data_IF_829779520936
#
_entry.id   IF_829779520936
#
_cell.length_a   1.000
_cell.length_b   1.000
_cell.length_c   1.000
_cell.angle_alpha   90.00
_cell.angle_beta   90.00
_cell.angle_gamma   90.00
#
_symmetry.space_group_name_H-M   'P 1'
#
loop_
_entity.id
_entity.type
_entity.pdbx_description
1 polymer ?
#
# COMPACT_ATOMS: atom_id res chain seq x y z
N UNK A 1 -4.50 4.54 -7.40
CA UNK A 1 -5.41 4.18 -6.25
C UNK A 1 -5.44 5.04 -5.15
N UNK A 2 -4.19 5.53 -4.75
CA UNK A 2 -4.32 6.77 -3.50
C UNK A 2 -5.02 7.68 -3.98
N UNK A 3 -4.79 8.45 -4.50
CA UNK A 3 -5.62 9.64 -5.33
C UNK A 3 -7.11 9.69 -5.44
N UNK A 4 -7.85 8.48 -5.42
CA UNK A 4 -8.95 8.09 -5.55
C UNK A 4 -9.87 7.64 -3.71
N UNK A 5 -8.16 7.87 -2.77
CA UNK A 5 -9.11 7.24 -1.73
C UNK A 5 -9.24 8.74 -0.82
N UNK A 6 -9.96 8.90 0.42
CA UNK A 6 -10.06 9.42 1.49
C UNK A 6 -8.88 9.24 2.36
N UNK A 7 -8.09 10.10 2.95
CA UNK A 7 -6.88 9.87 3.90
C UNK A 7 -6.06 9.50 3.72
N UNK A 8 -5.51 9.65 2.01
CA UNK A 8 -4.09 9.05 1.78
C UNK A 8 -2.90 10.50 0.84
N UNK A 9 -1.46 10.14 1.49
CA UNK A 9 -1.26 11.00 1.19
C UNK A 9 -0.87 11.48 -0.66
N UNK A 10 -0.79 12.93 -0.47
CA UNK A 10 -0.98 13.56 -2.22
C UNK A 10 -0.16 13.16 -2.83
N UNK A 11 -0.49 12.59 -4.23
CA UNK A 11 0.89 12.67 -4.78
C UNK A 11 1.80 13.43 -5.29
N UNK A 12 2.95 13.83 -5.31
CA UNK A 12 3.70 14.71 -5.05
C UNK A 12 4.72 14.39 -6.90
N UNK A 13 4.91 13.91 -7.28
CA UNK A 13 5.42 13.30 -8.16
C UNK A 13 5.61 12.06 -8.74
N UNK A 14 5.63 11.26 -9.92
CA UNK A 14 5.64 10.44 -10.70
C UNK A 14 6.91 10.06 -11.29
N UNK A 15 7.79 9.42 -11.83
CA UNK A 15 9.20 9.48 -12.38
C UNK A 15 8.89 8.06 -12.93
N UNK A 16 9.29 7.70 -14.05
CA UNK A 16 9.67 6.27 -15.11
C UNK A 16 11.02 6.44 -14.90
N UNK A 17 12.17 7.44 -14.57
CA UNK A 17 13.64 7.60 -14.36
C UNK A 17 13.99 6.93 -13.50
N UNK A 18 15.41 5.44 -13.59
CA UNK A 18 15.68 4.83 -12.72
C UNK A 18 16.61 6.29 -11.99
N UNK A 19 16.58 5.78 -10.45
CA UNK A 19 17.57 6.52 -9.79
C UNK A 19 18.58 5.77 -8.85
N UNK A 20 18.04 4.69 -8.57
CA UNK A 20 18.45 3.60 -7.52
C UNK A 20 18.61 2.23 -8.15
N UNK A 21 19.68 1.56 -7.46
CA UNK A 21 20.00 -0.14 -8.07
C UNK A 21 18.66 -0.69 -7.86
N UNK A 22 17.77 -1.35 -9.00
CA UNK A 22 16.96 -1.85 -8.89
C UNK A 22 15.67 -1.78 -8.97
N UNK A 23 15.60 0.07 -8.75
CA UNK A 23 14.10 0.59 -9.41
C UNK A 23 14.28 1.44 -10.44
N UNK A 24 12.81 0.80 -11.12
CA UNK A 24 12.05 1.28 -12.44
C UNK A 24 11.83 2.97 -12.49
N UNK A 25 11.63 3.15 -11.14
CA UNK A 25 10.94 4.45 -11.46
C UNK A 25 10.17 4.71 -10.07
N UNK A 26 9.57 6.18 -9.37
CA UNK A 26 9.03 5.69 -8.26
C UNK A 26 7.76 6.92 -8.21
N UNK A 27 6.61 6.80 -7.31
CA UNK A 27 5.91 7.83 -6.69
C UNK A 27 6.64 8.04 -5.76
N UNK A 28 6.05 9.91 -5.18
CA UNK A 28 6.62 10.38 -4.19
C UNK A 28 5.71 10.56 -4.08
N UNK A 29 4.91 10.25 -2.39
CA UNK A 29 4.13 10.75 -1.66
C UNK A 29 4.65 11.61 -0.56
N UNK A 30 3.71 12.35 0.02
CA UNK A 30 4.29 13.43 1.36
C UNK A 30 3.22 13.69 1.76
N UNK A 31 3.32 13.24 2.83
CA UNK A 31 2.16 13.59 4.13
C UNK A 31 1.81 15.18 4.59
N UNK A 32 0.74 15.69 4.53
CA UNK A 32 0.81 17.10 4.54
C UNK A 32 0.49 16.95 6.19
N UNK A 33 1.31 18.06 7.21
CA UNK A 33 1.32 18.37 7.99
C UNK A 33 2.18 17.01 9.18
N UNK A 34 1.90 17.22 10.84
CA UNK A 34 2.76 16.53 11.42
C UNK A 34 1.86 15.33 11.77
N UNK A 35 1.76 14.29 11.07
CA UNK A 35 1.55 12.81 11.40
C UNK A 35 1.74 11.92 12.08
N UNK A 36 1.92 12.39 13.19
CA UNK A 36 2.43 10.83 14.37
C UNK A 36 1.84 10.41 14.44
N UNK A 37 0.22 9.81 13.96
CA UNK A 37 -0.67 8.39 14.42
C UNK A 37 -0.94 8.55 13.22
N UNK A 38 -1.59 6.89 12.86
CA UNK A 38 -2.36 6.83 11.73
C UNK A 38 -3.66 5.85 11.93
N UNK A 39 -4.89 6.29 11.31
CA UNK A 39 -6.08 5.58 11.81
C UNK A 39 -5.76 4.78 11.30
N UNK A 40 -6.91 4.06 11.38
CA UNK A 40 -7.14 2.05 11.22
C UNK A 40 -7.72 2.17 9.27
N UNK A 41 -8.18 2.94 9.04
CA UNK A 41 -8.67 3.90 7.42
C UNK A 41 -7.59 4.27 6.73
N UNK A 42 -6.82 4.89 7.03
CA UNK A 42 -5.10 5.55 6.93
C UNK A 42 -3.90 4.31 6.59
N UNK A 43 -4.24 3.27 7.50
CA UNK A 43 -3.57 1.63 7.27
C UNK A 43 -3.88 1.14 6.12
N UNK A 44 -5.25 1.21 6.12
CA UNK A 44 -5.74 0.29 5.52
C UNK A 44 -5.69 0.90 3.92
N UNK A 45 -6.07 2.15 3.39
CA UNK A 45 -5.87 3.03 2.53
C UNK A 45 -4.40 2.73 1.90
N UNK A 46 -3.28 2.32 2.92
CA UNK A 46 -2.01 2.12 2.65
C UNK A 46 -1.71 1.06 2.06
N UNK A 47 -2.68 0.08 2.91
CA UNK A 47 -2.23 -1.26 2.21
C UNK A 47 -2.89 -1.46 0.41
N UNK A 48 -4.04 -0.85 0.36
CA UNK A 48 -4.58 -0.91 -0.82
C UNK A 48 -3.43 0.18 -1.82
N UNK A 49 -2.95 1.43 -1.75
CA UNK A 49 -2.15 1.63 -2.57
C UNK A 49 -1.09 0.90 -2.78
N UNK A 50 -0.22 0.12 -1.87
CA UNK A 50 1.04 -0.74 -2.16
C UNK A 50 0.67 -1.77 -2.91
N UNK A 51 -0.84 -2.51 -2.84
CA UNK A 51 -1.16 -3.33 -4.14
C UNK A 51 -1.44 -2.69 -5.31
N UNK A 52 -1.20 -1.21 -5.65
CA UNK A 52 -2.07 -0.96 -6.64
C UNK A 52 -1.17 -0.44 -8.09
N UNK A 53 0.30 -1.31 -7.96
CA UNK A 53 1.08 -2.20 -9.35
C UNK A 53 0.57 -2.94 -9.31
N UNK A 54 0.51 -4.02 -8.68
CA UNK A 54 0.11 -5.34 -9.10
C UNK A 54 -1.63 -5.33 -9.76
N UNK A 55 -2.28 -4.42 -8.72
CA UNK A 55 -3.91 -4.48 -9.66
C UNK A 55 -3.74 -3.85 -10.65
N UNK A 56 -2.66 -3.04 -11.04
CA UNK A 56 -2.73 -1.90 -12.24
C UNK A 56 -2.22 -3.25 -13.53
N UNK A 57 -1.13 -3.97 -12.95
CA UNK A 57 -0.40 -5.46 -14.12
C UNK A 57 -2.04 -6.16 -14.49
N UNK A 58 -2.59 -7.24 -13.18
CA UNK A 58 -4.12 -7.38 -13.79
C UNK A 58 -4.96 -6.82 -14.48
N UNK A 59 -5.56 -5.63 -14.57
CA UNK A 59 -6.23 -5.14 -14.58
C UNK A 59 -5.66 -4.48 -16.51
N UNK A 60 -4.67 -3.93 -16.83
CA UNK A 60 -4.24 -3.77 -18.29
C UNK A 60 -3.17 -5.00 -18.76
N UNK A 61 -2.86 -5.89 -18.34
CA UNK A 61 -2.34 -6.93 -18.86
C UNK A 61 -2.84 -8.29 -18.92
N UNK A 62 -3.73 -8.42 -17.84
CA UNK A 62 -4.04 -9.67 -17.40
C UNK A 62 -3.16 -10.68 -16.65
N UNK A 63 -1.94 -9.95 -16.59
CA UNK A 63 -0.78 -10.62 -16.20
C UNK A 63 0.00 -10.44 -14.88
N UNK A 64 0.86 -11.23 -14.12
CA UNK A 64 1.85 -10.55 -13.05
C UNK A 64 2.96 -11.13 -12.93
N UNK A 65 3.92 -9.89 -12.68
CA UNK A 65 5.17 -9.74 -12.56
C UNK A 65 5.94 -10.33 -11.52
N UNK A 66 7.21 -10.39 -11.17
CA UNK A 66 7.33 -10.19 -9.83
C UNK A 66 8.15 -8.88 -9.39
N UNK A 67 7.69 -7.51 -9.96
CA UNK A 67 7.84 -6.22 -9.69
C UNK A 67 6.98 -5.87 -8.66
N UNK A 68 5.86 -6.51 -7.94
CA UNK A 68 5.63 -6.34 -6.71
C UNK A 68 5.54 -6.81 -5.45
N UNK A 69 6.94 -7.42 -5.51
CA UNK A 69 7.70 -8.23 -4.33
C UNK A 69 8.02 -7.60 -2.66
N UNK A 70 8.25 -6.66 -3.15
CA UNK A 70 9.02 -5.04 -1.75
C UNK A 70 7.11 -4.66 -1.61
N UNK A 71 6.20 -4.35 -2.30
CA UNK A 71 5.12 -3.64 -1.80
C UNK A 71 4.31 -5.15 -1.44
N UNK A 72 4.50 -6.17 -1.46
CA UNK A 72 3.90 -7.33 -1.01
C UNK A 72 4.00 -7.49 0.57
N UNK A 73 5.18 -6.87 0.73
CA UNK A 73 5.91 -7.81 1.90
C UNK A 73 5.72 -6.46 2.96
N UNK A 74 6.02 -5.43 2.42
CA UNK A 74 5.28 -3.91 3.53
C UNK A 74 3.76 -4.15 3.80
N UNK A 75 2.92 -4.73 2.42
CA UNK A 75 1.81 -4.86 3.02
C UNK A 75 1.46 -5.68 3.83
N UNK A 76 1.60 -7.07 3.99
CA UNK A 76 2.09 -8.08 4.77
C UNK A 76 2.24 -7.34 6.24
N UNK A 77 3.73 -6.75 6.45
CA UNK A 77 3.77 -6.33 7.93
C UNK A 77 3.34 -5.52 8.31
N UNK A 78 2.21 -4.57 7.73
CA UNK A 78 1.73 -3.56 8.00
C UNK A 78 0.34 -4.11 8.44
N UNK A 79 -0.44 -5.10 7.84
CA UNK A 79 -1.44 -5.73 7.69
C UNK A 79 -1.89 -6.64 9.21
N UNK A 80 0.05 -7.25 9.29
CA UNK A 80 0.31 -8.00 10.81
C UNK A 80 0.15 -7.57 11.66
N UNK A 81 0.84 -6.29 11.69
CA UNK A 81 0.87 -4.83 12.51
C UNK A 81 -0.36 -3.97 13.01
N UNK A 82 -1.36 -3.92 12.13
CA UNK A 82 -2.87 -4.18 12.37
C UNK A 82 -3.16 -4.69 13.93
N UNK A 83 -2.83 -6.26 13.22
CA UNK A 83 -4.06 -7.31 14.27
C UNK A 83 -2.65 -7.19 15.37
N UNK A 84 -1.71 -7.20 15.60
CA UNK A 84 -0.59 -7.72 16.68
C UNK A 84 -0.10 -6.74 17.71
N UNK A 85 -0.05 -5.35 17.46
CA UNK A 85 0.61 -4.36 17.75
C UNK A 85 -0.21 -3.16 18.47
N UNK A 86 -1.20 -3.07 17.30
CA UNK A 86 -2.30 -1.66 17.49
C UNK A 86 -3.61 -1.77 17.61
N UNK A 87 -4.40 -3.12 17.98
CA UNK A 87 -5.55 -3.39 18.36
C UNK A 87 -6.81 -3.11 17.13
N UNK A 88 -6.38 -3.32 16.30
CA UNK A 88 -7.30 -2.73 15.11
C UNK A 88 -7.76 -4.15 14.86
N UNK A 89 -8.22 -4.67 15.39
CA UNK A 89 -9.58 -6.13 15.05
C UNK A 89 -10.23 -6.08 15.79
N UNK A 90 -11.68 -6.32 14.96
CA UNK A 90 -12.73 -6.89 16.45
C UNK A 90 -12.40 -8.34 16.74
N UNK A 91 -11.69 -8.85 16.09
CA UNK A 91 -11.51 -10.30 16.48
C UNK A 91 -10.45 -10.62 17.68
N UNK A 92 -9.29 -10.01 17.59
CA UNK A 92 -8.45 -9.49 18.68
C UNK A 92 -8.98 -8.05 19.39
N UNK A 93 -9.31 -7.61 19.79
CA UNK A 93 -9.18 -5.72 19.89
C UNK A 93 -8.31 -5.61 20.70
N UNK A 94 -8.27 -5.00 21.81
CA UNK A 94 -6.95 -4.27 22.33
C UNK A 94 -6.11 -4.93 23.08
N UNK A 95 -5.46 -6.23 22.84
CA UNK A 95 -4.44 -7.45 23.07
C UNK A 95 -3.10 -7.36 22.39
N UNK A 96 -2.12 -6.91 22.80
CA UNK A 96 -1.00 -7.22 22.14
C UNK A 96 -0.52 -8.61 21.68
N UNK A 97 -0.09 -9.40 20.59
CA UNK A 97 -0.30 -10.25 20.49
C UNK A 97 1.55 -10.56 20.00
N UNK A 98 2.45 -9.61 19.87
CA UNK A 98 3.09 -9.44 19.58
C UNK A 98 4.84 -8.54 20.51
N UNK A 99 5.27 -8.88 20.77
CA UNK A 99 6.09 -7.90 21.46
C UNK A 99 7.96 -7.47 20.55
N UNK A 100 7.71 -6.23 20.91
CA UNK A 100 9.21 -5.78 20.27
C UNK A 100 10.50 -5.63 21.45
N UNK A 101 11.28 -6.82 20.72
CA UNK A 101 12.60 -6.50 21.80
C UNK A 101 13.73 -5.93 20.96
N UNK A 102 14.50 -5.01 22.03
CA UNK A 102 15.48 -4.42 21.68
C UNK A 102 14.66 -3.19 19.91
N UNK A 103 14.19 -2.31 20.83
CA UNK A 103 13.78 -0.96 19.95
C UNK A 103 14.60 -0.36 19.16
N UNK A 104 16.15 0.08 20.04
CA UNK A 104 17.42 0.51 19.70
C UNK A 104 17.84 0.28 18.52
N UNK A 105 17.49 -1.07 17.93
CA UNK A 105 18.81 -2.09 17.52
C UNK A 105 18.01 -2.27 16.17
N UNK A 106 16.38 -1.95 15.75
CA UNK A 106 16.07 -2.39 14.58
C UNK A 106 14.82 -3.56 14.80
N UNK A 107 14.81 -3.62 16.10
CA UNK A 107 13.47 -4.52 16.80
C UNK A 107 13.16 -5.69 15.84
N UNK A 108 13.61 -6.37 16.71
CA UNK A 108 13.45 -8.03 16.67
C UNK A 108 11.66 -8.52 17.41
N UNK A 109 10.59 -8.68 16.53
CA UNK A 109 9.32 -8.93 16.91
C UNK A 109 9.55 -10.68 17.48
N UNK A 110 8.45 -10.92 18.46
CA UNK A 110 8.52 -11.80 18.64
C UNK A 110 6.84 -12.08 18.95
N UNK A 111 5.76 -13.06 18.11
CA UNK A 111 4.81 -13.33 18.80
C UNK A 111 4.41 -14.29 20.09
N UNK A 112 3.63 -13.33 20.50
CA UNK A 112 3.00 -13.48 22.44
C UNK A 112 2.06 -13.40 22.59
N UNK A 113 1.54 -14.95 21.61
CA UNK A 113 0.14 -15.36 21.32
C UNK A 113 0.24 -17.60 21.42
N UNK A 114 -0.63 -17.98 21.46
CA UNK A 114 -0.79 -19.47 21.35
C UNK A 114 -0.51 -20.02 19.23
N UNK A 115 -0.07 -21.00 19.66
CA UNK A 115 0.10 -21.56 17.84
C UNK A 115 -1.72 -21.15 17.31
N UNK A 116 -2.38 -21.40 17.93
CA UNK A 116 -3.76 -21.28 17.78
C UNK A 116 -4.17 -19.90 17.35
N UNK A 117 -4.02 -19.25 17.78
CA UNK A 117 -3.92 -17.70 17.58
C UNK A 117 -3.20 -17.08 16.55
N UNK A 118 -1.81 -17.37 16.15
CA UNK A 118 -0.65 -17.00 15.42
C UNK A 118 -1.41 -17.65 14.01
N UNK A 119 -2.22 -18.77 14.15
CA UNK A 119 -2.93 -19.71 12.68
C UNK A 119 -4.09 -18.40 12.06
N UNK A 120 -5.09 -18.00 13.03
CA UNK A 120 -5.98 -16.87 13.27
C UNK A 120 -5.21 -15.86 12.68
N UNK A 121 -4.37 -15.38 12.97
CA UNK A 121 -3.71 -14.01 12.60
C UNK A 121 -2.71 -14.13 11.22
N UNK A 122 -2.42 -15.25 10.87
CA UNK A 122 -1.91 -15.66 9.40
C UNK A 122 -3.69 -15.51 8.54
N UNK A 123 -4.45 -16.32 8.69
CA UNK A 123 -5.88 -15.90 8.11
C UNK A 123 -6.00 -14.75 7.59
N UNK A 124 -6.15 -14.17 8.81
CA UNK A 124 -6.76 -12.47 8.71
C UNK A 124 -5.93 -11.52 8.18
N UNK A 125 -4.56 -11.79 8.25
CA UNK A 125 -3.73 -11.18 6.86
C UNK A 125 -3.56 -11.34 5.73
N UNK A 126 -4.27 -12.70 5.55
CA UNK A 126 -4.50 -12.75 3.86
C UNK A 126 -5.96 -12.41 3.86
N UNK A 127 -6.23 -12.54 4.70
CA UNK A 127 -8.20 -11.97 4.26
C UNK A 127 -8.36 -9.69 4.09
N UNK A 128 -7.33 -9.80 4.88
CA UNK A 128 -7.15 -8.07 4.74
C UNK A 128 -6.43 -7.72 4.08
N UNK A 129 -5.63 -8.50 3.39
CA UNK A 129 -4.62 -7.73 2.40
C UNK A 129 -5.27 -7.82 1.05
N UNK A 130 -6.29 -9.39 0.80
CA UNK A 130 -7.16 -9.31 -0.60
C UNK A 130 -8.47 -8.43 -0.36
N UNK A 131 -8.48 -8.06 0.32
CA UNK A 131 -9.74 -7.21 0.95
C UNK A 131 -9.38 -5.35 0.08
N UNK A 132 -8.28 -5.06 0.60
CA UNK A 132 -7.54 -3.80 0.26
C UNK A 132 -6.90 -4.08 -1.13
N UNK A 133 -6.51 -4.74 -2.21
CA UNK A 133 -6.11 -5.37 -3.37
C UNK A 133 -7.18 -5.53 -3.84
N UNK A 134 -8.63 -6.17 -3.48
CA UNK A 134 -9.55 -5.66 -4.10
C UNK A 134 -9.94 -4.59 -4.37
N UNK A 135 -10.07 -3.46 -3.56
CA UNK A 135 -10.38 -2.29 -3.58
C UNK A 135 -9.59 -1.64 -4.42
N UNK A 136 -7.61 -2.13 -4.76
CA UNK A 136 -7.48 -1.41 -5.65
C UNK A 136 -7.36 -2.19 -7.39
N UNK A 137 -7.82 -2.91 -7.44
CA UNK A 137 -8.14 -3.45 -8.29
C UNK A 137 -9.87 -2.72 -8.75
N UNK A 138 -10.83 -2.58 -8.08
CA UNK A 138 -12.24 -1.92 -8.20
C UNK A 138 -11.61 -0.50 -8.76
N UNK A 139 -11.46 -0.05 -8.39
CA UNK A 139 -10.74 1.68 -8.71
C UNK A 139 -9.72 1.56 -9.69
N UNK A 140 -9.07 0.79 -10.54
CA UNK A 140 -8.65 0.69 -11.54
C UNK A 140 -9.32 0.19 -12.48
N UNK A 141 -10.20 -0.48 -12.15
CA UNK A 141 -10.98 -1.11 -13.51
C UNK A 141 -12.18 0.13 -13.74
N UNK A 142 -12.70 0.88 -12.81
CA UNK A 142 -13.69 2.16 -12.95
C UNK A 142 -12.67 3.51 -13.66
N UNK A 143 -11.43 3.42 -13.20
CA UNK A 143 -10.50 4.79 -13.89
C UNK A 143 -9.14 4.39 -14.98
N UNK A 144 -9.60 3.13 -15.47
CA UNK A 144 -9.06 2.28 -16.41
C UNK A 144 -8.66 3.79 -17.58
N UNK A 145 -9.48 4.21 -18.43
CA UNK A 145 -9.15 5.31 -19.26
C UNK A 145 -7.81 6.05 -18.76
N UNK A 146 -8.16 6.68 -17.34
CA UNK A 146 -7.69 7.48 -16.65
C UNK A 146 -6.10 7.22 -16.68
N UNK A 147 -5.57 5.48 -16.17
CA UNK A 147 -4.56 4.74 -16.04
C UNK A 147 -3.80 4.46 -17.50
N UNK A 148 -4.84 4.38 -18.49
CA UNK A 148 -4.14 4.47 -19.79
C UNK A 148 -3.75 6.09 -20.52
N UNK A 149 -4.46 6.65 -20.08
CA UNK A 149 -4.02 8.23 -20.51
C UNK A 149 -3.03 9.11 -19.51
N UNK A 150 -2.80 8.69 -17.99
CA UNK A 150 -1.84 8.67 -17.69
C UNK A 150 -0.35 8.20 -17.88
N UNK A 151 -0.55 6.67 -18.25
CA UNK A 151 0.24 6.04 -18.74
C UNK A 151 0.99 6.83 -19.66
N UNK A 152 0.22 6.72 -20.76
CA UNK A 152 1.03 7.31 -21.95
C UNK A 152 1.37 9.05 -21.88
N UNK A 153 1.10 9.68 -21.01
CA UNK A 153 1.35 11.04 -20.85
C UNK A 153 3.23 10.83 -20.20
N UNK A 154 2.76 9.71 -18.81
CA UNK A 154 3.94 9.43 -18.05
C UNK A 154 5.20 8.97 -19.18
N UNK A 155 4.99 8.37 -19.85
CA UNK A 155 5.81 7.09 -20.95
C UNK A 155 6.65 8.67 -22.18
N UNK A 156 5.74 9.98 -22.24
CA UNK A 156 6.10 10.88 -22.86
C UNK A 156 6.93 11.90 -22.41
N UNK A 157 6.49 11.71 -21.08
CA UNK A 157 7.42 12.85 -20.22
C UNK A 157 8.53 12.56 -19.35
N UNK A 158 8.25 11.25 -18.96
CA UNK A 158 9.57 10.41 -18.06
C UNK A 158 8.80 10.97 -16.67
N UNK A 159 8.64 12.14 -16.37
CA UNK A 159 8.51 12.57 -15.09
C UNK A 159 7.36 13.51 -14.30
N UNK A 160 6.36 13.80 -13.97
CA UNK A 160 5.26 14.02 -13.64
C UNK A 160 5.40 14.75 -12.84
N UNK A 161 4.53 15.99 -12.38
CA UNK A 161 3.82 16.66 -11.32
C UNK A 161 2.68 16.22 -10.53
N UNK A 162 2.70 16.24 -9.27
CA UNK A 162 1.23 16.01 -8.37
C UNK A 162 -0.03 16.47 -9.51
N UNK A 163 0.68 18.10 -9.64
CA UNK A 163 -0.85 18.75 -10.33
C UNK A 163 -1.24 18.32 -11.49
N UNK A 164 -0.30 18.17 -12.64
CA UNK A 164 0.04 17.50 -13.60
C UNK A 164 -0.90 15.90 -13.80
N UNK A 165 -0.25 15.55 -12.84
CA UNK A 165 -1.51 14.15 -12.28
C UNK A 165 -2.82 14.18 -12.41
N UNK A 166 -3.00 15.20 -11.07
CA UNK A 166 -4.57 15.46 -10.51
C UNK A 166 -5.33 16.17 -11.80
N UNK A 167 -4.83 16.97 -12.46
CA UNK A 167 -5.35 17.62 -13.58
C UNK A 167 -5.92 16.63 -14.86
N UNK A 168 -5.22 15.37 -15.17
CA UNK A 168 -5.66 14.63 -16.06
C UNK A 168 -6.18 13.54 -15.34
N UNK A 169 -6.36 13.02 -14.24
CA UNK A 169 -7.40 12.37 -13.40
C UNK A 169 -8.51 13.02 -13.18
N UNK A 170 -8.90 14.49 -12.95
CA UNK A 170 -9.91 15.42 -13.22
C UNK A 170 -10.78 15.62 -14.24
N UNK A 171 -10.02 15.18 -15.70
CA UNK A 171 -10.82 15.62 -16.37
C UNK A 171 -11.89 14.59 -16.59
#
# INVERSE_FOLDING_TARGET
VAARQNHSAPVQKITIIPRTSGALGYTMQVEEGNHYLMTKEEMENKIATLTGGRAAEEVRFGSITTGASNDIEQATKLARAMLTRYGMSEDFDMVALETVTNQYLGGDTSLACSAETQAKIDAKVVDLVRREHQKALDILKTDRDKLDELAKFLYEKETITGEEFMEILNR
#
